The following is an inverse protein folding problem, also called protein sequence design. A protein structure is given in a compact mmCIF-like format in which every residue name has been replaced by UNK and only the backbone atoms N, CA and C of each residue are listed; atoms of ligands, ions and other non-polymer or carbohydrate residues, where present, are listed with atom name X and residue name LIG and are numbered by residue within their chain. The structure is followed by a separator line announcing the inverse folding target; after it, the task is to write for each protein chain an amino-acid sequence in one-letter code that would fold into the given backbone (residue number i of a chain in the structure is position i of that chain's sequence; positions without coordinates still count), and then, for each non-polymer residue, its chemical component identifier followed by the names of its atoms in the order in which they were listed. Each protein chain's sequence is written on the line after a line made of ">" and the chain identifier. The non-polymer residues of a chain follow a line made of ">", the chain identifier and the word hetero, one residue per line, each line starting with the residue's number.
data_IF_902243300895
#
_entry.id   IF_902243300895
#
_cell.length_a   1.000
_cell.length_b   1.000
_cell.length_c   1.000
_cell.angle_alpha   90.00
_cell.angle_beta   90.00
_cell.angle_gamma   90.00
#
_symmetry.space_group_name_H-M   'P 1'
#
loop_
_entity.id
_entity.type
_entity.pdbx_description
1 polymer ?
#
# COMPACT_ATOMS: atom_id res chain seq x y z
N UNK A 1 20.84 -12.88 -30.47
CA UNK A 1 20.05 -13.50 -29.74
C UNK A 1 19.33 -13.09 -28.28
N UNK A 2 20.31 -13.36 -27.30
CA UNK A 2 20.28 -12.78 -25.77
C UNK A 2 19.95 -11.62 -25.66
N UNK A 3 20.23 -10.53 -26.86
CA UNK A 3 20.41 -9.01 -25.96
C UNK A 3 19.53 -8.85 -26.64
N UNK A 4 18.52 -9.41 -28.39
CA UNK A 4 17.21 -9.10 -28.67
C UNK A 4 16.32 -9.22 -27.85
N UNK A 5 16.50 -10.42 -27.11
CA UNK A 5 15.43 -11.31 -26.02
C UNK A 5 15.45 -10.32 -24.83
N UNK A 6 16.84 -9.90 -24.41
CA UNK A 6 16.80 -9.27 -23.33
C UNK A 6 16.36 -7.48 -23.06
N UNK A 7 16.56 -7.29 -24.76
CA UNK A 7 15.72 -5.60 -25.25
C UNK A 7 14.00 -5.54 -25.28
N UNK A 8 13.60 -7.04 -25.69
CA UNK A 8 12.30 -7.19 -25.33
C UNK A 8 11.50 -6.95 -24.08
N UNK A 9 12.10 -7.78 -23.64
CA UNK A 9 11.74 -7.97 -21.98
C UNK A 9 11.98 -6.47 -21.25
N UNK A 10 12.59 -5.78 -21.50
CA UNK A 10 13.31 -4.57 -20.99
C UNK A 10 11.78 -3.63 -21.85
N UNK A 11 11.58 -3.71 -22.45
CA UNK A 11 10.56 -3.02 -23.89
C UNK A 11 8.95 -3.24 -22.68
N UNK A 12 9.01 -4.40 -23.34
CA UNK A 12 7.44 -5.07 -22.19
C UNK A 12 7.38 -4.47 -21.00
N UNK A 13 8.61 -4.59 -19.79
CA UNK A 13 8.35 -4.03 -18.89
C UNK A 13 8.34 -2.75 -18.68
N UNK A 14 9.07 -1.84 -19.26
CA UNK A 14 8.99 -0.23 -19.43
C UNK A 14 6.83 0.07 -19.83
N UNK A 15 6.56 -0.75 -20.44
CA UNK A 15 5.32 -0.33 -21.43
C UNK A 15 4.55 -0.60 -19.92
N UNK A 16 4.55 -1.84 -19.39
CA UNK A 16 3.42 -2.22 -18.20
C UNK A 16 3.69 -1.22 -17.06
N UNK A 17 4.69 -0.77 -16.55
CA UNK A 17 5.04 -0.06 -15.66
C UNK A 17 4.90 1.29 -16.58
N UNK A 18 4.74 1.86 -17.33
CA UNK A 18 4.15 2.95 -17.55
C UNK A 18 2.70 3.21 -17.42
N UNK A 19 2.44 2.33 -17.51
CA UNK A 19 0.66 1.59 -18.23
C UNK A 19 -0.01 1.59 -16.52
N UNK A 20 0.73 0.85 -15.47
CA UNK A 20 0.56 0.87 -13.99
C UNK A 20 0.85 2.20 -13.61
N UNK A 21 1.78 2.71 -13.64
CA UNK A 21 2.47 4.42 -13.36
C UNK A 21 1.03 5.57 -13.33
N UNK A 22 0.17 5.28 -14.80
CA UNK A 22 -1.12 5.65 -14.74
C UNK A 22 -2.17 5.65 -14.72
N UNK A 23 -2.01 4.80 -13.95
CA UNK A 23 -3.36 3.57 -13.19
C UNK A 23 -3.42 3.70 -11.90
N UNK A 24 -2.64 4.47 -11.06
CA UNK A 24 -1.91 4.76 -9.80
C UNK A 24 -3.03 4.99 -9.21
N UNK A 25 -3.95 6.28 -9.50
CA UNK A 25 -5.21 6.44 -8.64
C UNK A 25 -6.33 5.80 -9.09
N UNK A 26 -6.48 4.76 -9.98
CA UNK A 26 -7.34 4.47 -10.21
C UNK A 26 -7.72 2.97 -8.92
N UNK A 27 -8.69 2.67 -8.16
CA UNK A 27 -8.62 1.98 -6.80
C UNK A 27 -8.76 1.12 -7.56
N UNK A 28 -8.21 -0.32 -7.31
CA UNK A 28 -8.48 -1.62 -8.19
C UNK A 28 -8.86 -2.86 -7.52
N UNK A 29 -8.67 -2.59 -6.26
CA UNK A 29 -8.78 -4.21 -5.41
C UNK A 29 -10.37 -3.75 -4.40
N UNK A 30 -10.96 -4.66 -4.15
CA UNK A 30 -12.34 -4.54 -3.30
C UNK A 30 -12.26 -4.33 -2.24
N UNK A 31 -10.64 -4.77 -1.60
CA UNK A 31 -10.12 -4.61 -0.53
C UNK A 31 -9.59 -3.78 -0.07
N UNK A 32 -9.08 -2.59 -1.00
CA UNK A 32 -8.00 -1.37 -0.35
C UNK A 32 -8.74 -0.62 0.22
N UNK A 33 -10.03 -0.44 0.37
CA UNK A 33 -10.83 0.47 1.56
C UNK A 33 -10.34 -0.25 2.95
N UNK A 34 -10.77 -1.71 2.94
CA UNK A 34 -10.45 -2.09 4.28
C UNK A 34 -9.16 -2.63 4.85
N UNK A 35 -8.33 -2.32 3.83
CA UNK A 35 -7.07 -2.62 4.35
C UNK A 35 -6.71 -1.28 4.77
N UNK A 36 -6.85 -0.11 4.08
CA UNK A 36 -6.69 1.61 4.59
C UNK A 36 -7.24 2.07 6.14
N UNK A 37 -8.62 1.41 6.21
CA UNK A 37 -9.13 1.37 7.86
C UNK A 37 -7.94 0.68 8.65
N UNK A 38 -7.64 -1.11 8.07
CA UNK A 38 -7.15 -1.49 9.19
C UNK A 38 -5.58 -1.42 9.66
N UNK A 39 -5.12 -0.21 8.55
CA UNK A 39 -3.76 0.95 8.50
C UNK A 39 -3.47 1.70 9.85
N UNK A 40 -4.86 2.32 9.51
CA UNK A 40 -5.39 3.55 10.61
C UNK A 40 -5.36 2.54 12.11
N UNK A 41 -5.81 2.12 12.14
CA UNK A 41 -6.46 0.94 13.70
C UNK A 41 -4.92 0.58 14.03
N UNK A 42 -3.96 0.06 13.40
CA UNK A 42 -3.01 -0.36 13.58
C UNK A 42 -2.16 0.85 14.10
N UNK A 43 -1.83 1.71 12.88
CA UNK A 43 -1.32 3.26 13.29
C UNK A 43 -1.56 3.34 14.98
N UNK A 44 -2.86 3.58 15.19
CA UNK A 44 -3.22 4.23 16.16
C UNK A 44 -3.14 3.19 17.62
N UNK A 45 -3.24 1.96 17.36
CA UNK A 45 -2.64 0.95 18.47
C UNK A 45 -1.22 1.23 18.79
N UNK A 46 -0.47 0.87 17.63
CA UNK A 46 1.14 1.47 17.80
C UNK A 46 1.76 2.67 18.51
N UNK A 47 0.73 3.78 18.25
CA UNK A 47 0.77 4.83 18.68
C UNK A 47 0.57 5.32 20.00
N UNK A 48 -0.70 4.21 20.48
CA UNK A 48 -0.87 4.74 22.02
C UNK A 48 -0.52 3.60 23.07
N UNK A 49 0.55 2.16 22.03
CA UNK A 49 1.72 1.17 23.34
C UNK A 49 0.43 0.00 23.35
N UNK A 50 -0.92 0.18 22.47
CA UNK A 50 -1.48 -0.80 22.63
C UNK A 50 -1.60 -1.84 21.81
N UNK A 51 -0.31 -2.73 22.00
CA UNK A 51 0.35 -4.13 21.02
C UNK A 51 -0.51 -5.24 20.97
N UNK A 52 -1.50 -5.59 21.83
CA UNK A 52 -2.62 -6.41 21.76
C UNK A 52 -3.63 -6.03 20.48
N UNK A 53 -4.02 -4.97 20.93
CA UNK A 53 -4.92 -4.07 19.83
C UNK A 53 -4.48 -4.19 18.26
N UNK A 54 -3.03 -4.69 17.85
CA UNK A 54 -2.05 -4.34 16.72
C UNK A 54 -2.59 -5.96 16.00
N UNK A 55 -3.23 -6.56 16.36
CA UNK A 55 -3.57 -7.87 16.11
C UNK A 55 -4.72 -8.10 15.12
N UNK A 56 -4.86 -7.26 14.16
CA UNK A 56 -6.10 -7.03 12.99
C UNK A 56 -6.26 -8.06 12.15
N UNK A 57 -4.83 -8.08 11.55
CA UNK A 57 -4.93 -9.69 10.26
C UNK A 57 -3.63 -10.34 10.23
N UNK A 58 -3.78 -11.30 10.30
CA UNK A 58 -2.90 -12.43 10.69
C UNK A 58 -1.66 -12.55 9.52
N UNK A 59 -2.00 -12.67 8.12
CA UNK A 59 -1.61 -12.65 6.83
C UNK A 59 -2.33 -12.37 5.64
N UNK A 60 -1.66 -11.77 4.59
CA UNK A 60 -0.12 -10.67 4.40
C UNK A 60 -0.27 -9.33 4.74
N UNK A 61 -0.83 -9.26 5.51
CA UNK A 61 -2.04 -7.38 6.41
C UNK A 61 -0.85 -6.80 6.98
N UNK A 62 0.34 -7.16 7.06
CA UNK A 62 1.02 -6.52 8.28
C UNK A 62 1.89 -5.84 7.60
N UNK A 63 2.18 -5.81 6.69
CA UNK A 63 3.76 -5.19 6.16
C UNK A 63 2.58 -4.13 5.34
N UNK A 64 1.74 -4.71 4.61
CA UNK A 64 0.88 -3.68 3.77
C UNK A 64 0.14 -2.42 5.35
N UNK A 65 -0.36 -2.86 6.22
CA UNK A 65 -0.45 -2.30 7.40
C UNK A 65 0.53 -1.31 8.05
N UNK A 66 1.53 -1.33 7.77
CA UNK A 66 2.89 -0.62 8.41
C UNK A 66 2.72 0.34 7.28
N UNK A 67 3.07 0.07 6.45
CA UNK A 67 3.30 0.76 4.71
C UNK A 67 2.41 1.85 4.64
N UNK A 68 1.01 1.40 4.54
CA UNK A 68 -0.14 2.44 4.80
C UNK A 68 -0.14 3.19 6.10
N UNK A 69 0.03 2.51 6.82
CA UNK A 69 0.15 3.29 8.52
C UNK A 69 0.96 4.86 8.36
N UNK A 70 2.28 4.55 8.04
CA UNK A 70 3.48 5.06 7.64
C UNK A 70 2.91 6.43 6.44
N UNK A 71 2.36 5.99 5.61
CA UNK A 71 2.13 6.87 4.22
C UNK A 71 1.21 7.89 5.24
N UNK A 72 0.08 7.42 6.31
CA UNK A 72 -0.48 8.48 6.33
C UNK A 72 0.45 9.66 7.78
N UNK A 73 1.52 9.40 7.92
CA UNK A 73 2.16 10.37 8.07
C UNK A 73 3.01 11.88 7.35
N UNK A 74 2.67 11.15 6.24
CA UNK A 74 3.24 12.16 5.07
C UNK A 74 2.21 12.43 3.81
N UNK A 75 0.84 12.56 4.67
CA UNK A 75 -0.13 12.59 3.49
C UNK A 75 -1.34 13.36 4.31
N UNK A 76 -1.80 13.76 6.00
CA UNK A 76 -2.50 14.13 6.66
C UNK A 76 -2.17 15.83 7.46
N UNK A 77 -2.74 16.80 6.59
CA UNK A 77 -3.30 17.51 7.20
C UNK A 77 -4.66 16.86 8.35
N UNK A 78 -4.40 17.25 9.54
CA UNK A 78 -5.23 16.44 10.48
C UNK A 78 -6.86 16.32 9.77
N UNK A 79 -7.22 15.16 9.55
CA UNK A 79 -8.83 14.58 9.20
C UNK A 79 -9.39 14.09 11.43
N UNK A 80 -9.50 15.49 11.48
CA UNK A 80 -10.30 15.84 12.52
C UNK A 80 -11.57 15.38 11.56
N UNK A 81 -11.58 14.09 11.42
CA UNK A 81 -13.07 13.71 11.47
C UNK A 81 -13.96 13.22 13.06
N UNK A 82 -14.32 13.98 13.58
CA UNK A 82 -15.37 14.00 14.99
C UNK A 82 -15.94 15.55 14.46
#
# INVERSE_FOLDING_TARGET
>A
MKTLFFGIILCVFFMISLLRLSSLEAHWSSDEARWLLRSIDFKSAVKNGKFSETLIAYHPGVTTMWVSGLRTLFIEPSLNVL
#
